data_IF_719535600025
#
_entry.id   IF_719535600025
#
_cell.length_a   1.000
_cell.length_b   1.000
_cell.length_c   1.000
_cell.angle_alpha   90.00
_cell.angle_beta   90.00
_cell.angle_gamma   90.00
#
_symmetry.space_group_name_H-M   'P 1'
#
loop_
_entity.id
_entity.type
_entity.pdbx_description
1 polymer ?
#
# COMPACT_ATOMS: atom_id res chain seq x y z
N UNK A 1 20.22 3.46 -11.21
CA UNK A 1 20.83 3.74 -9.26
C UNK A 1 21.85 3.21 -9.25
N UNK A 2 23.15 3.51 -8.80
CA UNK A 2 24.03 2.71 -8.71
C UNK A 2 23.66 1.59 -7.32
N UNK A 3 24.10 0.53 -6.78
CA UNK A 3 23.79 -0.15 -5.56
C UNK A 3 24.08 0.52 -4.94
N UNK A 4 22.90 0.05 -3.63
CA UNK A 4 23.56 0.25 -2.48
C UNK A 4 24.78 -0.42 -2.07
N UNK A 5 25.57 0.36 -1.43
CA UNK A 5 27.32 0.56 -0.89
C UNK A 5 27.24 -0.26 1.00
N UNK A 6 26.27 -0.12 1.17
CA UNK A 6 25.84 -0.59 2.83
C UNK A 6 25.44 -2.06 2.93
N UNK A 7 24.40 -2.11 1.71
CA UNK A 7 23.64 -3.65 1.70
C UNK A 7 24.49 -4.55 0.73
N UNK A 8 25.52 -4.46 0.28
CA UNK A 8 26.54 -5.41 -0.27
C UNK A 8 27.53 -5.78 0.01
N UNK A 9 27.50 -6.35 1.56
CA UNK A 9 29.05 -7.11 2.23
C UNK A 9 28.93 -8.40 2.39
N UNK A 10 30.20 -8.34 1.62
CA UNK A 10 30.28 -10.39 0.67
C UNK A 10 30.08 -10.99 1.62
N UNK A 11 29.67 -10.67 3.10
CA UNK A 11 29.56 -11.83 4.13
C UNK A 11 28.30 -11.40 5.21
N UNK A 12 27.51 -10.66 4.59
CA UNK A 12 26.54 -10.40 5.03
C UNK A 12 25.11 -10.71 4.39
N UNK A 13 23.90 -11.27 4.07
CA UNK A 13 22.82 -10.97 3.18
C UNK A 13 22.16 -10.45 3.73
N UNK A 14 21.72 -9.40 3.21
CA UNK A 14 20.77 -8.15 3.30
C UNK A 14 19.39 -8.42 2.51
N UNK A 15 18.29 -8.89 2.95
CA UNK A 15 17.00 -8.61 2.14
C UNK A 15 16.26 -7.02 2.53
N UNK A 16 16.12 -6.51 1.10
CA UNK A 16 15.30 -5.51 1.26
C UNK A 16 13.76 -5.84 1.18
N UNK A 17 13.50 -5.61 2.57
CA UNK A 17 12.00 -5.62 3.26
C UNK A 17 11.14 -4.55 2.71
N UNK A 18 11.30 -3.45 2.88
CA UNK A 18 10.39 -1.94 2.31
C UNK A 18 11.59 -1.44 1.04
N UNK A 19 10.57 -0.50 0.51
CA UNK A 19 11.28 0.29 -0.21
C UNK A 19 9.92 1.65 -0.75
N UNK A 20 10.45 2.67 -0.99
CA UNK A 20 9.06 3.90 -1.64
C UNK A 20 10.02 4.84 -2.18
N UNK A 21 9.73 5.89 -2.53
CA UNK A 21 10.00 6.81 -3.27
C UNK A 21 9.24 7.99 -2.95
N UNK A 22 9.90 9.15 -3.31
CA UNK A 22 8.97 10.92 -2.93
C UNK A 22 10.03 11.68 -3.11
N UNK A 23 9.09 12.96 -3.11
CA UNK A 23 9.83 14.38 -2.90
C UNK A 23 10.47 14.82 -1.44
N UNK A 24 11.07 15.55 -1.44
CA UNK A 24 11.80 16.35 -0.37
C UNK A 24 11.80 17.42 -0.43
N UNK A 25 10.48 18.20 -0.15
CA UNK A 25 10.39 19.81 -0.48
C UNK A 25 11.57 20.47 0.15
N UNK A 26 11.79 20.05 1.53
CA UNK A 26 12.83 20.71 2.20
C UNK A 26 14.37 20.61 1.57
N UNK A 27 14.83 19.67 0.84
CA UNK A 27 16.33 19.82 -0.07
C UNK A 27 16.00 19.95 -1.37
N UNK A 28 14.45 19.98 -2.20
CA UNK A 28 14.29 20.20 -3.02
C UNK A 28 15.10 18.96 -4.18
N UNK A 29 14.18 17.72 -3.79
CA UNK A 29 15.47 15.86 -3.93
C UNK A 29 13.73 15.37 -3.92
N UNK A 30 14.56 14.17 -5.01
CA UNK A 30 13.68 12.67 -4.69
C UNK A 30 14.82 11.86 -4.54
N UNK A 31 14.07 11.12 -3.28
CA UNK A 31 14.50 10.39 -2.74
C UNK A 31 13.80 8.52 -2.86
N UNK A 32 15.15 7.82 -2.60
CA UNK A 32 14.50 6.72 -2.66
C UNK A 32 15.28 5.76 -1.46
N UNK A 33 14.20 5.49 -0.18
CA UNK A 33 14.13 5.00 0.18
C UNK A 33 14.08 3.59 1.03
N UNK A 34 15.06 3.09 1.34
CA UNK A 34 14.85 1.33 1.27
C UNK A 34 15.15 0.72 2.83
N UNK A 35 14.49 -0.29 3.40
CA UNK A 35 14.23 -0.56 4.43
C UNK A 35 15.14 -2.27 4.39
N UNK A 36 15.87 -2.36 5.27
CA UNK A 36 16.52 -4.03 5.21
C UNK A 36 16.69 -4.41 6.25
N UNK A 37 16.54 -6.16 6.56
CA UNK A 37 17.11 -6.96 7.53
C UNK A 37 17.76 -7.70 7.27
N UNK A 38 19.03 -7.51 8.14
CA UNK A 38 20.29 -8.52 8.08
C UNK A 38 20.00 -9.75 8.59
N UNK A 39 19.92 -10.57 8.26
CA UNK A 39 19.96 -11.87 8.27
C UNK A 39 21.28 -12.46 9.54
N UNK A 40 20.74 -12.19 10.64
CA UNK A 40 22.06 -12.85 11.88
C UNK A 40 21.52 -14.17 12.81
N UNK A 41 21.71 -15.32 12.45
CA UNK A 41 21.18 -16.53 12.60
C UNK A 41 21.63 -16.68 14.02
N UNK A 42 21.90 -15.55 14.83
CA UNK A 42 22.21 -15.83 16.29
C UNK A 42 21.85 -14.68 16.71
N UNK A 43 21.53 -13.43 16.03
CA UNK A 43 20.74 -12.37 16.98
C UNK A 43 19.68 -11.65 16.22
N UNK A 44 18.88 -10.46 16.41
CA UNK A 44 17.76 -10.02 16.26
C UNK A 44 18.29 -8.98 14.85
N UNK A 45 17.46 -9.47 13.91
CA UNK A 45 17.63 -8.68 12.84
C UNK A 45 18.23 -6.78 12.87
N UNK A 46 19.21 -6.60 12.39
CA UNK A 46 19.64 -5.16 12.68
C UNK A 46 18.67 -4.88 11.29
N UNK A 47 18.15 -3.77 11.61
CA UNK A 47 17.47 -2.63 10.56
C UNK A 47 18.28 -1.69 9.82
N UNK A 48 18.55 -1.98 8.75
CA UNK A 48 19.11 -0.99 7.79
C UNK A 48 18.47 0.09 7.06
N UNK A 49 18.14 1.26 7.51
CA UNK A 49 17.48 2.41 6.80
C UNK A 49 18.53 3.05 6.37
N UNK A 50 17.94 3.28 4.76
CA UNK A 50 18.73 3.88 3.37
C UNK A 50 18.03 4.95 2.63
N UNK A 51 18.79 5.91 2.01
CA UNK A 51 18.15 6.94 1.63
C UNK A 51 19.34 7.21 0.38
N UNK A 52 18.63 7.18 -0.77
CA UNK A 52 19.29 7.71 -2.28
C UNK A 52 19.02 8.99 -2.25
N UNK A 53 19.55 9.79 -2.22
CA UNK A 53 19.58 11.04 -2.80
C UNK A 53 19.56 11.07 -4.89
N UNK A 54 18.65 11.88 -5.36
CA UNK A 54 18.81 11.76 -6.57
C UNK A 54 19.62 12.58 -7.14
N UNK A 55 19.87 14.43 -6.33
CA UNK A 55 20.39 15.30 -6.78
C UNK A 55 21.85 15.00 -6.11
N UNK A 56 22.50 14.59 -5.16
CA UNK A 56 23.08 14.19 -4.87
C UNK A 56 24.12 13.04 -5.33
N UNK A 57 23.48 11.89 -6.25
CA UNK A 57 23.41 10.79 -6.89
C UNK A 57 23.86 9.97 -5.26
N UNK A 58 23.24 10.40 -4.32
CA UNK A 58 24.36 9.38 -3.21
C UNK A 58 23.35 8.92 -2.32
N UNK A 59 24.15 7.63 -1.96
CA UNK A 59 23.66 7.08 -0.53
C UNK A 59 23.84 7.53 0.47
N UNK A 60 23.27 7.44 1.28
CA UNK A 60 23.40 7.47 2.98
C UNK A 60 22.62 6.47 3.91
N UNK A 61 23.19 6.31 4.68
CA UNK A 61 22.69 5.09 5.83
C UNK A 61 22.13 5.86 7.31
N UNK A 62 20.99 5.79 7.50
CA UNK A 62 20.25 6.22 8.87
C UNK A 62 20.51 4.87 9.90
N UNK A 63 21.62 5.77 11.03
CA UNK A 63 21.99 4.47 11.83
C UNK A 63 20.97 4.65 13.19
N UNK A 64 19.98 5.54 13.22
CA UNK A 64 19.43 5.48 14.87
C UNK A 64 17.71 5.39 14.39
N UNK A 65 17.85 4.11 14.04
CA UNK A 65 15.92 3.61 14.47
C UNK A 65 15.76 2.98 15.70
N UNK A 66 14.73 3.25 15.77
CA UNK A 66 14.40 3.04 17.39
C UNK A 66 13.72 1.46 17.18
N UNK A 67 13.66 1.29 16.44
CA UNK A 67 12.36 -0.25 16.54
C UNK A 67 13.37 -0.94 14.88
N UNK A 68 12.66 -1.95 14.70
CA UNK A 68 13.16 -3.50 14.07
C UNK A 68 11.95 -3.90 12.88
N UNK A 69 11.61 -2.94 11.87
CA UNK A 69 10.80 -3.84 11.26
C UNK A 69 10.86 -4.98 10.42
N UNK A 70 9.81 -5.81 10.20
CA UNK A 70 10.14 -6.81 9.30
C UNK A 70 8.88 -7.28 8.67
N UNK A 71 8.79 -7.55 6.97
CA UNK A 71 7.80 -7.79 6.39
C UNK A 71 6.77 -8.95 6.88
N UNK A 72 5.41 -8.61 6.86
CA UNK A 72 4.39 -9.41 7.66
C UNK A 72 4.75 -10.73 7.06
N UNK A 73 4.19 -11.33 7.79
CA UNK A 73 4.19 -13.18 7.47
C UNK A 73 3.69 -13.58 6.06
N UNK A 74 4.22 -14.03 5.48
CA UNK A 74 3.58 -14.50 3.58
C UNK A 74 3.93 -13.76 2.65
N UNK A 75 4.49 -12.82 3.03
CA UNK A 75 4.97 -11.52 1.48
C UNK A 75 6.89 -12.15 1.21
N UNK A 76 6.73 -12.98 -0.10
CA UNK A 76 7.94 -13.00 -0.42
C UNK A 76 8.38 -11.76 -1.54
N UNK A 77 8.22 -10.89 -1.87
CA UNK A 77 8.47 -9.73 -2.15
C UNK A 77 8.94 -8.36 -1.70
N UNK A 78 9.74 -7.35 -1.46
CA UNK A 78 9.70 -6.10 -1.18
C UNK A 78 9.10 -5.51 -1.12
N UNK A 79 8.10 -4.91 0.10
CA UNK A 79 6.85 -4.05 0.31
C UNK A 79 6.90 -2.54 -0.31
N UNK A 80 6.42 -2.48 -1.28
CA UNK A 80 6.11 -1.28 -1.73
C UNK A 80 5.64 0.28 -0.88
N UNK A 81 5.76 1.11 -0.91
CA UNK A 81 6.01 1.86 0.35
C UNK A 81 4.70 3.12 -0.88
N UNK A 82 3.78 3.94 0.42
CA UNK A 82 2.86 4.66 0.06
C UNK A 82 3.11 6.31 0.67
N UNK A 83 3.10 6.80 -0.22
CA UNK A 83 3.41 8.31 -0.40
C UNK A 83 1.97 9.13 0.19
N UNK A 84 2.22 9.65 1.22
CA UNK A 84 1.21 10.57 1.55
C UNK A 84 1.41 11.58 2.40
N UNK A 85 1.24 13.21 2.30
CA UNK A 85 1.70 14.16 3.27
C UNK A 85 2.64 13.90 3.50
N UNK A 86 3.83 14.20 2.55
CA UNK A 86 5.06 14.23 2.47
C UNK A 86 5.63 13.29 3.26
N UNK A 87 5.05 11.93 3.89
CA UNK A 87 5.73 10.44 4.04
C UNK A 87 5.63 8.80 3.59
N UNK A 88 6.73 8.28 3.79
CA UNK A 88 6.04 7.37 2.33
C UNK A 88 5.57 6.48 3.99
N UNK A 89 4.28 5.48 3.70
CA UNK A 89 3.80 4.30 4.68
C UNK A 89 4.16 3.09 4.36
N UNK A 90 4.62 2.27 5.02
CA UNK A 90 4.37 0.77 4.94
C UNK A 90 3.69 -0.07 5.92
N UNK A 91 3.04 -1.08 5.74
CA UNK A 91 2.61 -1.62 6.83
C UNK A 91 3.75 -3.12 7.01
N UNK A 92 3.84 -2.87 7.98
CA UNK A 92 5.23 -3.58 8.94
C UNK A 92 4.76 -4.46 9.82
N UNK A 93 5.18 -5.42 10.36
CA UNK A 93 5.36 -6.07 11.88
C UNK A 93 6.67 -5.41 12.81
N UNK A 94 6.14 -5.06 13.85
CA UNK A 94 6.92 -4.32 14.83
C UNK A 94 7.65 -5.25 15.75
N UNK A 95 8.81 -5.60 15.72
CA UNK A 95 9.86 -6.88 16.60
C UNK A 95 9.32 -6.30 17.92
N UNK A 96 9.23 -5.36 18.72
CA UNK A 96 9.59 -4.39 19.63
C UNK A 96 8.19 -4.93 20.62
N UNK A 97 7.21 -4.16 19.84
CA UNK A 97 6.09 -3.80 19.92
C UNK A 97 4.75 -5.38 19.87
N UNK A 98 5.86 -5.99 18.83
CA UNK A 98 4.99 -7.50 18.93
C UNK A 98 3.83 -7.67 17.87
N UNK A 99 3.74 -6.25 16.76
CA UNK A 99 2.38 -6.53 16.37
C UNK A 99 2.52 -5.68 15.18
N UNK A 100 1.56 -5.91 14.36
CA UNK A 100 1.05 -4.71 13.31
C UNK A 100 1.02 -3.71 13.28
N UNK A 101 1.59 -2.74 12.27
CA UNK A 101 1.77 -1.49 12.62
C UNK A 101 1.96 -0.48 11.09
N UNK A 102 1.59 0.27 10.94
CA UNK A 102 1.69 1.38 9.88
C UNK A 102 3.21 2.17 9.93
N UNK A 103 4.37 1.78 9.62
CA UNK A 103 5.44 2.76 9.58
C UNK A 103 5.45 3.74 8.38
N UNK A 104 5.71 4.66 8.86
CA UNK A 104 5.76 6.27 8.43
C UNK A 104 7.46 6.39 8.19
N UNK A 105 7.92 7.27 7.12
CA UNK A 105 9.10 7.47 7.16
C UNK A 105 8.53 8.90 6.92
N UNK A 106 9.01 10.14 7.30
CA UNK A 106 9.06 11.39 7.15
C UNK A 106 9.73 11.81 6.47
N UNK A 107 9.37 12.56 4.93
CA UNK A 107 10.91 13.03 4.00
C UNK A 107 11.32 14.07 4.60
N UNK A 108 10.96 15.21 4.99
CA UNK A 108 11.15 16.52 5.75
C UNK A 108 12.59 16.37 6.97
N UNK A 109 12.00 15.36 7.77
CA UNK A 109 12.32 15.67 9.26
C UNK A 109 13.59 13.95 9.19
N UNK A 110 13.38 13.12 8.13
CA UNK A 110 14.36 11.95 8.21
C UNK A 110 13.85 10.50 9.20
N UNK A 111 12.73 10.80 9.76
CA UNK A 111 12.76 9.93 10.95
C UNK A 111 11.19 9.05 10.84
N UNK A 112 11.21 8.01 11.20
CA UNK A 112 10.68 7.24 11.56
C UNK A 112 9.48 7.43 12.89
N UNK A 113 8.28 6.93 12.06
CA UNK A 113 7.13 7.03 13.29
C UNK A 113 6.34 6.14 13.28
N UNK A 114 5.28 5.37 14.40
CA UNK A 114 4.36 4.25 13.86
C UNK A 114 3.10 4.88 13.63
N UNK A 115 1.72 4.09 13.47
CA UNK A 115 0.91 4.57 13.07
C UNK A 115 0.31 3.12 13.99
N UNK A 116 -0.88 3.38 15.04
CA UNK A 116 -1.40 2.59 15.13
C UNK A 116 -2.80 1.76 14.22
N UNK A 117 -2.80 0.86 13.60
CA UNK A 117 -3.77 -0.15 12.81
C UNK A 117 -5.18 0.27 13.75
N UNK A 118 -6.40 0.39 12.55
CA UNK A 118 -7.57 0.21 13.48
C UNK A 118 -8.02 -0.83 14.17
N UNK A 119 -8.59 -0.34 15.16
CA UNK A 119 -8.77 -1.27 16.70
C UNK A 119 -9.57 -2.44 16.54
N UNK A 120 -10.04 -2.92 15.37
CA UNK A 120 -10.85 -3.76 15.02
C UNK A 120 -10.19 -4.27 13.72
N UNK A 121 -9.29 -4.01 13.11
CA UNK A 121 -8.58 -4.52 12.51
C UNK A 121 -7.70 -6.34 12.25
N UNK A 122 -8.05 -6.73 11.57
CA UNK A 122 -7.47 -8.68 12.05
C UNK A 122 -7.21 -8.89 10.42
N UNK A 123 -5.78 -9.38 10.81
CA UNK A 123 -4.94 -9.90 9.42
C UNK A 123 -5.36 -10.97 8.84
N UNK A 124 -5.62 -12.30 10.38
CA UNK A 124 -5.59 -13.64 9.91
C UNK A 124 -5.92 -13.96 8.73
N UNK A 125 -6.05 -14.45 7.60
CA UNK A 125 -5.91 -14.70 6.30
C UNK A 125 -6.58 -14.16 5.35
N UNK A 126 -6.41 -12.76 5.75
CA UNK A 126 -6.94 -11.42 4.81
C UNK A 126 -6.16 -10.58 3.91
N UNK A 127 -6.55 -10.22 3.01
CA UNK A 127 -5.86 -9.47 1.82
C UNK A 127 -6.20 -7.90 2.64
N UNK A 128 -4.84 -7.21 2.21
CA UNK A 128 -5.14 -5.83 2.41
C UNK A 128 -3.68 -4.99 2.10
N UNK A 129 -4.18 -3.36 2.11
CA UNK A 129 -3.45 -2.67 1.03
C UNK A 129 -3.38 -1.35 2.00
N UNK A 130 -2.49 -0.36 1.85
CA UNK A 130 -2.34 1.22 2.04
C UNK A 130 -2.72 1.65 0.85
N UNK A 131 -3.77 2.70 0.48
CA UNK A 131 -4.12 4.00 -0.07
C UNK A 131 -4.37 5.22 0.16
N UNK A 132 -4.81 5.49 -0.90
CA UNK A 132 -5.26 7.01 -0.58
C UNK A 132 -6.63 7.25 -1.44
N UNK A 133 -7.65 7.28 -0.24
CA UNK A 133 -9.25 7.23 -0.18
C UNK A 133 -9.30 8.63 -0.37
N UNK A 134 -9.72 9.28 -1.43
CA UNK A 134 -10.36 10.66 -1.31
C UNK A 134 -9.01 11.72 -0.50
N UNK A 135 -9.15 12.41 0.02
CA UNK A 135 -7.60 12.81 0.47
C UNK A 135 -7.23 12.00 2.07
N UNK A 136 -7.57 10.88 2.60
CA UNK A 136 -7.36 10.31 3.34
C UNK A 136 -6.46 9.06 3.49
N UNK A 137 -5.43 8.67 4.36
CA UNK A 137 -4.59 7.42 4.22
C UNK A 137 -5.53 6.52 4.51
N UNK A 138 -5.41 5.49 3.93
CA UNK A 138 -6.46 4.84 4.19
C UNK A 138 -5.69 3.42 3.90
N UNK A 139 -6.99 2.31 4.38
CA UNK A 139 -6.40 0.84 5.11
C UNK A 139 -8.13 0.11 4.20
N UNK A 140 -7.16 -0.86 3.73
CA UNK A 140 -8.30 -2.00 2.79
C UNK A 140 -8.38 -3.00 3.27
N UNK A 141 -9.31 -3.62 3.38
CA UNK A 141 -8.64 -5.73 3.67
C UNK A 141 -10.15 -6.18 3.66
N UNK A 142 -9.96 -7.55 2.56
CA UNK A 142 -11.14 -7.98 1.91
C UNK A 142 -11.06 -9.69 3.00
N UNK A 143 -11.94 -9.97 3.81
CA UNK A 143 -12.24 -10.91 4.78
C UNK A 143 -12.50 -12.24 3.89
N UNK A 144 -12.04 -13.09 4.37
CA UNK A 144 -12.20 -14.35 3.35
C UNK A 144 -13.30 -15.29 4.69
N UNK A 145 -14.13 -15.75 4.63
CA UNK A 145 -14.84 -16.76 5.37
C UNK A 145 -15.17 -17.74 4.90
N UNK A 146 -14.53 -18.69 5.36
CA UNK A 146 -14.59 -20.39 4.75
C UNK A 146 -15.75 -21.20 5.71
N UNK A 147 -16.92 -20.59 5.45
CA UNK A 147 -18.22 -21.76 5.97
C UNK A 147 -18.16 -22.74 5.61
N UNK A 148 -17.77 -23.50 6.47
CA UNK A 148 -17.58 -25.03 6.80
C UNK A 148 -19.04 -25.83 6.62
N UNK A 149 -20.19 -25.00 6.01
CA UNK A 149 -21.51 -26.00 5.61
C UNK A 149 -22.22 -24.62 4.89
N UNK A 150 -22.64 -24.73 3.73
CA UNK A 150 -23.43 -24.22 2.71
C UNK A 150 -22.50 -23.17 1.89
N UNK A 151 -22.37 -23.61 0.98
CA UNK A 151 -22.48 -23.22 -0.95
C UNK A 151 -21.93 -21.45 -0.90
N UNK A 152 -21.90 -20.97 0.00
CA UNK A 152 -21.60 -19.34 -0.27
C UNK A 152 -20.30 -18.83 0.97
N UNK A 153 -19.47 -18.41 -0.11
CA UNK A 153 -17.90 -17.75 0.13
C UNK A 153 -18.42 -16.21 0.18
N UNK A 154 -19.03 -15.84 1.84
CA UNK A 154 -18.92 -14.37 1.91
C UNK A 154 -17.98 -14.29 2.16
N UNK A 155 -17.73 -12.67 1.14
CA UNK A 155 -16.42 -11.85 0.89
C UNK A 155 -16.97 -10.65 1.74
N UNK A 156 -15.92 -10.18 2.54
CA UNK A 156 -16.52 -8.55 3.21
C UNK A 156 -15.27 -8.09 2.85
N UNK A 157 -15.28 -6.62 2.11
CA UNK A 157 -14.59 -5.72 1.52
C UNK A 157 -14.37 -4.48 2.94
N UNK A 158 -13.72 -3.99 3.79
CA UNK A 158 -13.59 -3.29 4.55
C UNK A 158 -12.64 -2.17 4.14
N UNK A 159 -13.17 -0.79 4.46
CA UNK A 159 -11.96 0.44 4.30
C UNK A 159 -11.96 0.72 5.14
N UNK A 160 -11.21 1.89 6.10
CA UNK A 160 -11.10 2.72 6.95
C UNK A 160 -10.16 4.03 6.60
N UNK A 161 -10.75 4.73 6.61
CA UNK A 161 -9.97 6.64 6.35
C UNK A 161 -9.29 6.94 8.01
N UNK A 162 -8.49 7.59 7.93
CA UNK A 162 -7.52 7.97 8.73
C UNK A 162 -7.95 9.49 8.50
N UNK A 163 -8.67 10.03 9.23
CA UNK A 163 -9.63 11.37 9.07
C UNK A 163 -8.57 12.47 9.75
N UNK A 164 -7.56 12.10 11.09
CA UNK A 164 -6.88 13.61 11.30
C UNK A 164 -5.52 12.56 11.41
N UNK A 165 -4.71 13.02 10.53
CA UNK A 165 -3.29 12.83 10.00
C UNK A 165 -2.52 12.74 11.27
N UNK A 166 -1.59 11.48 12.00
CA UNK A 166 -0.67 11.99 13.16
C UNK A 166 -1.19 12.32 14.58
N UNK A 167 -2.68 11.84 14.21
CA UNK A 167 -3.10 11.91 15.86
C UNK A 167 -3.74 10.50 16.27
N UNK A 168 -3.11 10.29 17.63
CA UNK A 168 -3.49 8.96 17.94
C UNK A 168 -5.07 8.10 17.80
N UNK A 169 -5.17 7.37 16.68
CA UNK A 169 -6.32 6.23 16.37
C UNK A 169 -7.29 6.94 16.33
N UNK A 170 -7.55 8.03 15.17
CA UNK A 170 -8.54 8.43 14.36
C UNK A 170 -9.01 7.66 12.86
N UNK A 171 -8.80 5.79 13.23
CA UNK A 171 -9.94 5.32 12.28
C UNK A 171 -11.28 5.29 11.90
N UNK A 172 -11.45 5.79 10.82
CA UNK A 172 -13.18 5.75 11.05
C UNK A 172 -13.55 4.33 9.69
N UNK A 173 -14.21 3.62 9.69
CA UNK A 173 -14.55 2.58 8.88
C UNK A 173 -15.58 3.33 8.38
N UNK A 174 -15.34 3.61 6.65
CA UNK A 174 -16.18 3.96 6.12
C UNK A 174 -16.90 3.08 5.14
N UNK A 175 -16.71 2.13 4.70
CA UNK A 175 -17.21 0.92 3.50
C UNK A 175 -17.23 -0.46 4.41
N UNK A 176 -18.00 -1.18 5.07
CA UNK A 176 -18.46 -2.58 4.35
C UNK A 176 -19.48 -3.04 3.28
N UNK A 177 -18.95 -3.90 2.72
CA UNK A 177 -19.38 -4.29 1.25
C UNK A 177 -19.47 -5.91 1.62
N UNK A 178 -20.15 -6.45 1.72
CA UNK A 178 -20.28 -8.04 1.19
C UNK A 178 -20.68 -8.69 -0.34
N UNK A 179 -20.10 -9.50 -0.35
CA UNK A 179 -19.85 -9.61 -1.73
C UNK A 179 -21.15 -10.99 -1.82
N UNK A 180 -22.42 -10.69 -1.98
CA UNK A 180 -23.21 -11.88 -1.17
C UNK A 180 -23.78 -12.32 -2.45
N UNK A 181 -23.89 -12.11 -3.77
CA UNK A 181 -24.80 -12.35 -5.12
C UNK A 181 -23.66 -12.95 -6.18
N UNK A 182 -22.35 -13.45 -5.44
CA UNK A 182 -21.20 -13.98 -6.22
C UNK A 182 -20.07 -14.99 -5.58
N UNK A 183 -20.52 -16.31 -5.76
CA UNK A 183 -19.81 -17.14 -5.56
C UNK A 183 -18.47 -16.95 -5.69
N UNK A 184 -17.18 -17.08 -5.15
CA UNK A 184 -15.53 -16.76 -5.26
C UNK A 184 -15.42 -15.92 -5.75
N UNK A 185 -15.81 -14.62 -6.13
CA UNK A 185 -15.30 -13.67 -6.79
C UNK A 185 -14.63 -12.50 -5.84
N UNK A 186 -13.27 -12.45 -5.85
CA UNK A 186 -12.29 -11.76 -5.38
C UNK A 186 -12.00 -9.97 -5.80
N UNK A 187 -12.67 -9.09 -4.88
CA UNK A 187 -12.61 -7.45 -5.50
C UNK A 187 -11.03 -7.41 -4.48
N UNK A 188 -10.49 -6.67 -5.27
CA UNK A 188 -9.17 -6.10 -4.65
C UNK A 188 -9.37 -4.46 -5.52
N UNK A 189 -8.92 -3.58 -4.14
CA UNK A 189 -9.12 -1.80 -4.87
C UNK A 189 -8.13 -1.96 -4.98
N UNK A 190 -7.42 -0.81 -5.95
CA UNK A 190 -6.88 -0.28 -6.96
C UNK A 190 -6.45 1.07 -6.65
N UNK A 191 -7.86 1.83 -6.88
CA UNK A 191 -7.72 3.40 -6.84
C UNK A 191 -9.13 4.07 -6.35
N UNK A 192 -9.28 5.01 -5.90
CA UNK A 192 -10.67 6.12 -5.92
C UNK A 192 -10.77 6.97 -6.87
N UNK A 193 -11.55 7.42 -7.40
CA UNK A 193 -11.79 8.44 -8.52
C UNK A 193 -12.04 9.53 -7.35
N UNK A 194 -12.33 11.38 -8.16
CA UNK A 194 -12.83 11.91 -7.70
C UNK A 194 -14.21 11.73 -7.01
N UNK A 195 -15.08 11.28 -7.49
CA UNK A 195 -16.59 11.12 -7.28
C UNK A 195 -16.17 10.37 -5.63
N UNK A 196 -15.54 9.56 -5.47
CA UNK A 196 -15.45 8.43 -4.37
C UNK A 196 -15.79 6.90 -4.91
N UNK A 197 -15.96 6.81 -5.68
CA UNK A 197 -15.58 5.41 -6.53
C UNK A 197 -15.01 4.75 -6.89
N UNK A 198 -14.57 3.55 -6.26
CA UNK A 198 -13.97 2.09 -5.94
C UNK A 198 -13.48 1.76 -7.38
N UNK A 199 -12.57 2.28 -7.93
CA UNK A 199 -11.86 1.10 -8.80
C UNK A 199 -11.12 -0.37 -8.29
N UNK A 200 -11.86 -1.23 -9.05
CA UNK A 200 -10.62 -2.48 -7.87
C UNK A 200 -10.72 -3.48 -9.39
N UNK A 201 -9.94 -4.99 -9.10
CA UNK A 201 -10.10 -5.99 -9.88
C UNK A 201 -10.74 -6.88 -9.39
N UNK A 202 -11.53 -7.21 -10.18
CA UNK A 202 -12.65 -8.34 -10.25
C UNK A 202 -12.45 -9.66 -10.66
N UNK A 203 -12.01 -10.18 -9.93
CA UNK A 203 -10.91 -11.70 -11.00
C UNK A 203 -10.31 -11.29 -12.00
N UNK A 204 -10.50 -11.21 -13.34
CA UNK A 204 -9.50 -11.03 -14.85
C UNK A 204 -10.09 -9.89 -14.81
N UNK A 205 -11.71 -9.34 -14.39
CA UNK A 205 -12.03 -7.87 -14.92
C UNK A 205 -11.64 -6.45 -14.15
N UNK A 206 -11.29 -5.78 -14.52
CA UNK A 206 -11.79 -4.44 -13.90
C UNK A 206 -13.14 -3.74 -13.16
N UNK A 207 -13.44 -3.53 -12.33
CA UNK A 207 -14.95 -3.41 -11.72
C UNK A 207 -14.85 -2.13 -11.26
N UNK A 208 -16.06 -1.01 -11.41
CA UNK A 208 -16.33 -0.22 -10.50
C UNK A 208 -17.12 -0.02 -9.79
N UNK A 209 -17.23 0.62 -8.41
CA UNK A 209 -18.22 0.24 -7.19
C UNK A 209 -18.56 1.78 -7.01
N UNK A 210 -19.30 2.18 -6.51
CA UNK A 210 -19.73 3.52 -5.69
C UNK A 210 -19.44 3.43 -4.33
N UNK A 211 -19.26 4.95 -3.49
CA UNK A 211 -18.91 4.82 -2.53
C UNK A 211 -19.49 3.55 -1.37
N UNK A 212 -20.65 2.78 -1.78
CA UNK A 212 -21.38 1.55 -0.99
C UNK A 212 -21.22 0.19 -1.53
N UNK A 213 -19.84 0.03 -1.94
CA UNK A 213 -19.28 -0.67 -2.98
C UNK A 213 -20.46 -1.22 -3.68
N UNK A 214 -21.41 -0.62 -4.22
CA UNK A 214 -22.36 -1.43 -5.06
C UNK A 214 -21.88 -1.27 -6.71
N UNK A 215 -21.69 -2.00 -7.33
CA UNK A 215 -20.89 -3.14 -8.49
C UNK A 215 -21.77 -1.76 -9.63
N UNK A 216 -20.66 -0.59 -10.15
CA UNK A 216 -21.38 0.24 -11.40
C UNK A 216 -21.39 -0.42 -12.65
N UNK A 217 -20.15 -0.49 -12.52
CA UNK A 217 -19.41 -1.12 -13.88
C UNK A 217 -18.61 -2.11 -14.04
N UNK A 218 -18.21 -3.00 -15.18
CA UNK A 218 -17.48 -3.89 -14.72
C UNK A 218 -16.52 -4.13 -16.32
N UNK A 219 -15.86 -4.32 -16.76
CA UNK A 219 -14.94 -4.60 -17.81
C UNK A 219 -14.19 -5.29 -17.64
N UNK A 220 -14.32 -6.59 -18.65
CA UNK A 220 -13.97 -7.90 -18.88
C UNK A 220 -12.96 -7.76 -19.47
N UNK A 221 -11.73 -7.88 -19.42
CA UNK A 221 -10.48 -7.96 -20.40
C UNK A 221 -10.01 -9.43 -21.54
N UNK A 222 -10.75 -10.16 -21.25
CA UNK A 222 -10.49 -11.52 -21.33
C UNK A 222 -11.64 -11.89 -22.32
N UNK A 223 -11.58 -12.14 -23.32
CA UNK A 223 -12.49 -13.08 -24.26
C UNK A 223 -12.20 -14.32 -24.90
N UNK A 224 -10.70 -14.89 -24.23
CA UNK A 224 -10.38 -15.89 -24.28
C UNK A 224 -9.25 -16.01 -23.10
N UNK A 225 -9.27 -17.84 -22.87
CA UNK A 225 -8.73 -17.92 -21.25
C UNK A 225 -6.72 -17.78 -20.97
N UNK A 226 -5.96 -17.04 -22.14
CA UNK A 226 -5.06 -17.16 -22.27
C UNK A 226 -4.34 -16.02 -23.53
N UNK A 227 -4.52 -14.59 -22.65
CA UNK A 227 -3.98 -13.48 -22.99
C UNK A 227 -4.17 -12.59 -21.48
N UNK A 228 -2.51 -12.23 -21.86
CA UNK A 228 -1.94 -11.00 -21.01
C UNK A 228 -1.21 -9.62 -22.12
N UNK A 229 -2.57 -8.58 -21.36
CA UNK A 229 -2.06 -7.16 -22.12
C UNK A 229 -2.03 -6.55 -21.27
N UNK A 230 -1.08 -5.37 -21.45
CA UNK A 230 -0.11 -4.42 -20.92
C UNK A 230 -1.10 -3.33 -21.27
N UNK A 231 -1.65 -2.31 -20.04
CA UNK A 231 -1.85 -1.15 -20.26
C UNK A 231 -0.87 -0.15 -20.50
N UNK A 232 -0.47 0.50 -20.98
CA UNK A 232 0.34 1.61 -21.83
C UNK A 232 -0.10 2.96 -20.73
N UNK A 233 0.44 2.83 -19.41
CA UNK A 233 -0.02 4.24 -18.83
C UNK A 233 1.10 5.08 -19.34
N UNK A 234 1.03 6.19 -19.46
CA UNK A 234 2.19 6.89 -19.92
C UNK A 234 1.76 7.85 -18.19
N UNK A 235 3.01 7.32 -17.05
CA UNK A 235 3.30 8.23 -16.26
C UNK A 235 3.34 10.01 -16.64
N UNK A 236 2.00 10.76 -16.10
CA UNK A 236 2.71 12.32 -16.22
C UNK A 236 2.37 12.73 -15.04
N UNK A 237 2.84 13.24 -14.68
CA UNK A 237 2.46 14.24 -13.10
C UNK A 237 1.62 15.61 -13.54
N UNK A 238 0.52 15.53 -14.46
CA UNK A 238 -0.88 15.99 -14.82
C UNK A 238 -1.89 15.03 -14.38
N UNK A 239 -3.18 15.64 -14.10
CA UNK A 239 -4.28 15.21 -13.38
C UNK A 239 -5.04 14.46 -15.07
N UNK A 240 -5.52 13.63 -14.62
CA UNK A 240 -6.39 13.18 -15.89
C UNK A 240 -7.42 13.99 -16.33
N UNK A 241 -7.62 14.49 -17.12
CA UNK A 241 -9.00 15.55 -17.89
C UNK A 241 -9.87 14.91 -17.46
N UNK A 242 -10.96 15.96 -16.61
CA UNK A 242 -12.28 15.53 -16.61
C UNK A 242 -12.88 15.68 -18.23
N UNK A 243 -13.77 14.75 -18.13
CA UNK A 243 -14.87 14.10 -18.91
C UNK A 243 -15.65 14.91 -18.83
N UNK A 244 -15.30 16.69 -18.90
CA UNK A 244 -16.59 17.33 -19.40
C UNK A 244 -16.72 18.18 -20.86
N UNK A 245 -17.42 16.87 -22.03
CA UNK A 245 -17.73 17.41 -23.03
C UNK A 245 -18.74 17.84 -23.25
N UNK A 246 -19.01 19.45 -23.24
CA UNK A 246 -20.00 20.35 -23.48
C UNK A 246 -20.93 19.81 -24.91
N UNK A 247 -21.70 19.91 -24.95
CA UNK A 247 -22.84 19.98 -25.80
C UNK A 247 -22.82 21.14 -27.16
N UNK A 248 -21.89 21.02 -28.60
CA UNK A 248 -22.56 22.01 -28.93
C UNK A 248 -23.01 21.08 -30.24
N UNK A 249 -24.39 22.26 -30.23
CA UNK A 249 -25.20 21.85 -31.98
C UNK A 249 -24.47 22.81 -32.69
N UNK A 250 -24.40 21.84 -33.95
CA UNK A 250 -24.75 22.21 -35.51
C UNK A 250 -25.81 21.45 -36.35
#
# INVERSE_FOLDING_TARGET
MPWSPFASNLYKQYYVDFYGFGYDQSTDDYLLVTMSSQDDYNWAPLPCLELFSLRANAWKQIKDTQFTYTRPIGNEHPTTGFLFNGAIHWFAYCCELRRDVIVAFDLMEKKLFNIHLPGDFHRELNQFGLWVFGEFLSLWAVYYFDGHNDDICNHRLEIWVMKEYKVDSPWTKILVHSFDDISHKYFFPICSTKSGDIIGRYEFTLAKCDNKGQLLEYHSYFNDQRGCEVALYTESLLSLPDNEQAWEDD
#
